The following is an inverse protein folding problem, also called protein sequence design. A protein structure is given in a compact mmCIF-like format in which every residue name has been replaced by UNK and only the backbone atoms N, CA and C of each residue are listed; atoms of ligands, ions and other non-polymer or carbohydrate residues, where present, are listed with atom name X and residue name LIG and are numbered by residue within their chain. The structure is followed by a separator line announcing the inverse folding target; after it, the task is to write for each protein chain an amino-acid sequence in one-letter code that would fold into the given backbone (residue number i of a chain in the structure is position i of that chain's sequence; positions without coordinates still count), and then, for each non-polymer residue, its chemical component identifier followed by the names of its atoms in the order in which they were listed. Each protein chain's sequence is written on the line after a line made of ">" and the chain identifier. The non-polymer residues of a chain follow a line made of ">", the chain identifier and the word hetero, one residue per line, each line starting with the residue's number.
data_IF_695100002761
#
_entry.id   IF_695100002761
#
_cell.length_a   1.000
_cell.length_b   1.000
_cell.length_c   1.000
_cell.angle_alpha   90.00
_cell.angle_beta   90.00
_cell.angle_gamma   90.00
#
_symmetry.space_group_name_H-M   'P 1'
#
loop_
_entity.id
_entity.type
_entity.pdbx_description
1 polymer ?
#
# COMPACT_ATOMS: atom_id res chain seq x y z
N UNK A 1 -8.20 -8.96 -10.09
CA UNK A 1 -8.43 -10.68 -10.17
C UNK A 1 -6.72 -10.81 -9.89
N UNK A 2 -7.25 -12.09 -9.09
CA UNK A 2 -6.34 -12.89 -8.17
C UNK A 2 -5.33 -14.01 -9.17
N UNK A 3 -4.16 -14.02 -9.02
CA UNK A 3 -3.48 -14.90 -9.00
C UNK A 3 -2.66 -15.28 -8.29
N UNK A 4 -2.32 -17.00 -8.53
CA UNK A 4 -1.67 -17.96 -7.66
C UNK A 4 -0.44 -17.73 -7.41
N UNK A 5 0.35 -16.98 -8.10
CA UNK A 5 1.12 -16.50 -8.07
C UNK A 5 1.46 -15.18 -9.19
N UNK A 6 2.48 -13.84 -8.59
CA UNK A 6 2.93 -13.22 -9.65
C UNK A 6 3.36 -13.17 -11.06
N UNK A 7 4.34 -13.92 -11.35
CA UNK A 7 4.65 -14.75 -12.37
C UNK A 7 3.65 -14.94 -13.50
N UNK A 8 2.43 -15.66 -12.91
CA UNK A 8 1.14 -15.58 -14.27
C UNK A 8 0.38 -14.66 -14.88
N UNK A 9 0.73 -12.87 -13.89
CA UNK A 9 0.03 -12.22 -14.10
C UNK A 9 0.35 -11.43 -15.23
N UNK A 10 -0.63 -10.83 -16.25
CA UNK A 10 -0.10 -9.75 -17.20
C UNK A 10 0.51 -8.46 -16.27
N UNK A 11 1.63 -8.12 -17.23
CA UNK A 11 2.09 -6.74 -16.32
C UNK A 11 3.00 -5.80 -17.29
N UNK A 12 2.17 -4.32 -17.21
CA UNK A 12 2.36 -3.36 -18.19
C UNK A 12 3.66 -2.40 -17.59
N UNK A 13 4.96 -2.49 -17.83
CA UNK A 13 5.77 -1.83 -17.40
C UNK A 13 6.09 -0.43 -17.58
N UNK A 14 5.57 -0.01 -18.70
CA UNK A 14 5.38 0.86 -19.46
C UNK A 14 4.31 1.93 -18.31
N UNK A 15 3.10 1.28 -18.11
CA UNK A 15 2.26 1.83 -16.85
C UNK A 15 2.63 2.30 -15.68
N UNK A 16 3.61 1.29 -15.14
CA UNK A 16 3.88 1.22 -14.07
C UNK A 16 5.23 1.00 -13.92
N UNK A 17 6.16 1.82 -14.39
CA UNK A 17 7.44 1.80 -14.51
C UNK A 17 8.36 1.83 -13.41
N UNK A 18 8.10 2.41 -12.02
CA UNK A 18 8.56 2.26 -10.69
C UNK A 18 8.42 0.89 -9.81
N UNK A 19 7.74 -0.01 -10.26
CA UNK A 19 7.14 -1.29 -9.37
C UNK A 19 6.96 -2.55 -10.61
N UNK A 20 7.17 -3.85 -9.51
CA UNK A 20 7.08 -5.15 -10.21
C UNK A 20 6.11 -5.62 -9.75
N UNK A 21 5.58 -6.86 -10.38
CA UNK A 21 4.40 -7.40 -9.95
C UNK A 21 5.18 -8.28 -8.37
N UNK A 22 5.89 -8.92 -8.40
CA UNK A 22 6.69 -8.83 -7.44
C UNK A 22 6.99 -8.57 -5.60
N UNK A 23 6.88 -7.12 -5.97
CA UNK A 23 7.22 -6.87 -4.73
C UNK A 23 5.68 -5.89 -4.34
N UNK A 24 4.24 -6.27 -5.03
CA UNK A 24 2.99 -6.22 -4.90
C UNK A 24 2.40 -7.25 -4.70
N UNK A 25 3.15 -8.55 -4.49
CA UNK A 25 2.38 -9.97 -4.48
C UNK A 25 2.71 -9.99 -2.92
N UNK A 26 1.69 -11.05 -2.09
CA UNK A 26 2.32 -11.97 -0.98
C UNK A 26 3.43 -12.02 -0.67
N UNK A 27 4.11 -11.54 0.32
CA UNK A 27 5.66 -11.95 0.43
C UNK A 27 6.15 -13.38 1.09
N UNK A 28 4.80 -14.31 1.26
CA UNK A 28 4.86 -15.66 1.96
C UNK A 28 4.79 -16.63 0.59
N UNK A 29 4.00 -16.45 -0.23
CA UNK A 29 3.45 -16.79 -1.57
C UNK A 29 3.35 -16.73 -2.62
N UNK A 30 4.05 -15.31 -2.68
CA UNK A 30 3.97 -14.83 -4.25
C UNK A 30 2.20 -14.16 -4.92
N UNK A 31 1.29 -15.06 -4.17
CA UNK A 31 0.02 -14.75 -4.39
C UNK A 31 -0.43 -12.87 -4.64
N UNK A 32 -0.97 -13.27 -6.07
CA UNK A 32 -0.64 -11.42 -6.76
C UNK A 32 -2.55 -11.29 -6.91
N UNK A 33 -2.85 -9.96 -6.30
CA UNK A 33 -3.98 -9.77 -7.00
C UNK A 33 -3.81 -8.41 -7.88
N UNK A 34 -4.37 -8.35 -9.22
CA UNK A 34 -4.32 -7.24 -10.32
C UNK A 34 -5.29 -6.85 -10.06
N UNK A 35 -5.28 -5.41 -9.41
CA UNK A 35 -5.84 -3.91 -9.50
C UNK A 35 -4.93 -2.58 -10.06
N UNK A 36 -5.68 -2.55 -11.26
CA UNK A 36 -4.96 -1.52 -12.15
C UNK A 36 -5.43 0.01 -11.74
N UNK A 37 -6.53 0.10 -11.03
CA UNK A 37 -6.91 1.11 -10.43
C UNK A 37 -6.05 1.88 -8.90
N UNK A 38 -5.73 0.63 -8.41
CA UNK A 38 -4.90 0.75 -7.24
C UNK A 38 -3.22 1.12 -7.60
N UNK A 39 -2.48 0.49 -8.36
CA UNK A 39 -1.50 0.73 -9.16
C UNK A 39 -1.03 1.50 -9.73
N UNK A 40 -2.29 1.83 -10.74
CA UNK A 40 -2.37 3.52 -11.12
C UNK A 40 -2.10 4.26 -10.00
N UNK A 41 -2.73 4.68 -8.80
CA UNK A 41 -3.02 5.27 -8.05
C UNK A 41 -1.64 5.70 -7.04
N UNK A 42 -0.75 4.35 -6.90
CA UNK A 42 0.54 4.22 -6.45
C UNK A 42 1.98 4.55 -7.11
N UNK A 43 1.28 4.17 -8.41
CA UNK A 43 2.51 5.16 -9.61
C UNK A 43 2.35 6.47 -9.92
N UNK A 44 1.27 7.03 -9.85
CA UNK A 44 1.30 9.00 -9.78
C UNK A 44 1.39 9.10 -8.45
N UNK A 45 1.25 8.43 -6.99
CA UNK A 45 1.59 8.93 -6.31
C UNK A 45 3.17 8.83 -6.52
N UNK A 46 4.18 7.80 -6.58
CA UNK A 46 5.37 7.84 -6.75
C UNK A 46 6.25 8.98 -7.56
N UNK A 47 5.67 9.22 -8.79
CA UNK A 47 5.30 10.08 -9.78
C UNK A 47 5.70 11.70 -9.10
N UNK A 48 4.88 11.82 -8.40
CA UNK A 48 4.13 13.11 -7.78
C UNK A 48 5.50 13.28 -6.68
N UNK A 49 5.79 12.58 -6.03
CA UNK A 49 6.72 12.50 -4.75
C UNK A 49 8.18 12.27 -5.36
N UNK A 50 8.55 12.18 -6.46
CA UNK A 50 9.44 12.15 -7.09
C UNK A 50 10.91 11.38 -6.15
N UNK A 51 10.31 10.28 -5.90
CA UNK A 51 11.57 9.35 -4.73
C UNK A 51 10.83 8.11 -4.47
N UNK A 52 11.65 7.13 -4.47
CA UNK A 52 11.11 5.96 -4.67
C UNK A 52 10.17 5.42 -3.25
N UNK A 53 9.16 4.55 -3.38
CA UNK A 53 8.44 4.39 -2.45
C UNK A 53 8.93 3.13 -2.09
N UNK A 54 9.31 2.63 -0.54
CA UNK A 54 9.20 0.87 -0.61
C UNK A 54 8.05 0.73 0.91
N UNK A 55 7.63 -0.66 -0.08
CA UNK A 55 6.40 -1.14 0.36
C UNK A 55 6.50 -2.36 1.13
N UNK A 56 5.91 -1.91 2.73
CA UNK A 56 6.40 -2.75 3.59
C UNK A 56 5.68 -3.99 3.18
N UNK A 57 4.15 -3.66 2.75
CA UNK A 57 3.32 -4.71 2.31
C UNK A 57 2.57 -4.07 1.07
N UNK A 58 1.88 -5.46 0.53
CA UNK A 58 0.92 -4.79 -0.32
C UNK A 58 -0.42 -5.78 -0.31
N UNK A 59 -0.86 -7.02 -1.43
CA UNK A 59 -1.17 -7.86 -1.43
C UNK A 59 -1.19 -8.85 0.01
N UNK A 60 -1.48 -9.59 0.28
CA UNK A 60 -1.32 -10.63 1.60
C UNK A 60 -2.59 -11.74 1.51
N UNK A 61 -1.78 -12.94 1.68
CA UNK A 61 -3.37 -14.19 1.42
C UNK A 61 -3.41 -14.69 3.07
N UNK A 62 -4.85 -14.79 2.85
CA UNK A 62 -5.40 -15.28 4.08
C UNK A 62 -4.26 -15.81 5.37
N UNK A 63 -3.72 -16.54 4.57
CA UNK A 63 -2.99 -17.13 5.46
C UNK A 63 -1.61 -16.73 6.32
N UNK A 64 -0.70 -15.59 5.10
CA UNK A 64 0.18 -14.26 5.57
C UNK A 64 -0.46 -13.39 6.50
N UNK A 65 -1.81 -12.61 6.07
CA UNK A 65 -2.39 -11.83 6.94
C UNK A 65 -2.78 -12.21 8.11
N UNK A 66 -3.13 -13.74 8.67
CA UNK A 66 -3.29 -14.19 9.83
C UNK A 66 -1.92 -14.18 10.91
N UNK A 67 -1.03 -14.50 10.14
CA UNK A 67 0.42 -14.79 10.68
C UNK A 67 0.95 -13.25 11.01
N UNK A 68 1.03 -12.59 10.57
CA UNK A 68 1.07 -10.99 10.91
C UNK A 68 0.01 -10.35 12.17
N UNK A 69 -1.05 -11.04 11.93
CA UNK A 69 -1.86 -10.03 13.24
C UNK A 69 -2.84 -9.29 12.54
N UNK A 70 -3.03 -9.64 10.98
CA UNK A 70 -3.49 -8.40 10.24
C UNK A 70 -5.48 -8.69 10.37
N UNK A 71 -6.27 -7.58 10.57
CA UNK A 71 -7.34 -8.23 10.65
C UNK A 71 -7.99 -8.50 9.62
N UNK A 72 -9.18 -9.55 9.69
CA UNK A 72 -9.92 -10.56 9.31
C UNK A 72 -10.45 -10.07 7.86
N UNK A 73 -10.79 -8.83 7.66
CA UNK A 73 -11.35 -7.83 6.68
C UNK A 73 -10.66 -7.13 6.70
N UNK A 74 -8.79 -7.34 6.22
CA UNK A 74 -7.93 -6.16 5.85
C UNK A 74 -8.20 -6.04 4.63
N UNK A 75 -7.99 -5.39 3.98
CA UNK A 75 -8.38 -4.80 2.45
C UNK A 75 -6.88 -5.16 2.07
N UNK A 76 -5.99 -5.21 2.38
CA UNK A 76 -4.47 -6.45 2.25
C UNK A 76 -4.77 -7.39 1.38
N UNK A 77 -6.38 -8.31 2.60
CA UNK A 77 -6.60 -9.55 2.12
C UNK A 77 -7.93 -9.63 0.69
N UNK A 78 -8.45 -8.55 0.93
CA UNK A 78 -9.98 -8.15 0.09
C UNK A 78 -9.53 -8.21 -1.31
N UNK A 79 -8.66 -6.82 -0.95
CA UNK A 79 -8.13 -5.81 -2.29
C UNK A 79 -6.44 -5.91 -2.13
N UNK A 80 -6.60 -4.76 -3.21
CA UNK A 80 -4.94 -4.16 -2.68
C UNK A 80 -5.30 -2.88 -1.54
N UNK A 81 -4.21 -2.72 -0.98
CA UNK A 81 -3.90 -1.95 -0.09
C UNK A 81 -2.31 -1.61 -0.35
N UNK A 82 -1.79 -0.46 0.61
CA UNK A 82 -0.26 -0.67 0.44
C UNK A 82 0.08 0.13 2.18
N UNK A 83 1.26 -1.26 2.46
CA UNK A 83 1.77 -0.19 3.65
C UNK A 83 3.36 0.53 3.05
N UNK A 84 3.12 1.94 2.83
CA UNK A 84 4.36 2.96 2.76
C UNK A 84 5.26 3.11 3.64
N UNK A 85 6.31 2.44 3.56
CA UNK A 85 7.28 3.15 4.37
C UNK A 85 7.78 4.52 4.85
N UNK A 86 7.84 5.31 5.71
CA UNK A 86 7.67 6.44 5.98
C UNK A 86 9.44 7.09 5.93
N UNK A 87 10.38 6.22 6.13
CA UNK A 87 11.94 6.37 5.43
C UNK A 87 12.42 7.21 4.35
N UNK A 88 12.40 8.24 4.49
CA UNK A 88 13.34 9.23 3.59
C UNK A 88 12.30 10.16 2.78
N UNK A 89 10.66 10.01 3.05
CA UNK A 89 9.59 10.94 2.66
C UNK A 89 9.44 11.80 3.92
N UNK A 90 8.86 13.27 3.64
CA UNK A 90 8.54 14.33 4.36
C UNK A 90 7.15 13.68 4.46
N UNK A 91 6.52 13.48 5.92
CA UNK A 91 5.19 13.01 6.46
C UNK A 91 4.25 13.51 5.60
N UNK A 92 4.15 15.33 5.80
CA UNK A 92 3.20 16.11 5.28
C UNK A 92 3.09 15.97 3.49
N UNK A 93 3.82 15.55 3.04
CA UNK A 93 4.25 15.32 1.43
C UNK A 93 3.45 13.67 0.93
N UNK A 94 4.26 12.94 1.59
CA UNK A 94 3.15 11.79 1.77
C UNK A 94 2.16 11.81 1.65
N UNK A 95 1.28 11.96 2.74
CA UNK A 95 -0.19 12.38 2.93
C UNK A 95 -0.87 13.15 2.70
N UNK A 96 -0.34 14.44 1.70
CA UNK A 96 -1.20 14.91 0.98
C UNK A 96 -0.62 14.27 -0.75
N UNK A 97 0.42 13.97 -1.02
CA UNK A 97 -0.15 13.06 -2.12
C UNK A 97 -0.48 12.02 -2.35
N UNK A 98 -0.78 11.00 -1.03
CA UNK A 98 -1.94 9.83 -1.25
C UNK A 98 -2.97 10.50 -0.84
N UNK A 99 -3.55 11.48 -0.96
CA UNK A 99 -4.92 12.34 -0.81
C UNK A 99 -5.34 12.25 -2.06
N UNK A 100 -4.41 13.40 -2.89
CA UNK A 100 -4.42 13.91 -4.20
C UNK A 100 -4.37 12.81 -4.89
N UNK A 101 -3.91 11.48 -4.87
CA UNK A 101 -4.21 10.37 -6.05
C UNK A 101 -5.47 9.69 -5.67
N UNK A 102 -5.55 10.41 -4.65
CA UNK A 102 -7.59 9.17 -4.64
C UNK A 102 -7.19 7.99 -3.68
N UNK A 103 -6.44 7.88 -2.92
CA UNK A 103 -6.57 7.07 -1.30
C UNK A 103 -7.71 7.89 -0.65
N UNK A 104 -8.68 6.90 -0.03
CA UNK A 104 -9.39 7.49 1.30
C UNK A 104 -9.25 6.40 2.54
N UNK A 105 -8.93 5.28 2.66
CA UNK A 105 -8.39 4.43 3.74
C UNK A 105 -6.59 4.85 4.13
N UNK A 106 -6.56 5.09 5.49
CA UNK A 106 -5.22 5.71 5.91
C UNK A 106 -5.08 4.84 7.06
N UNK A 107 -4.20 4.43 7.48
CA UNK A 107 -4.16 3.69 8.82
C UNK A 107 -2.13 4.68 8.94
N UNK A 108 -2.22 5.24 10.33
CA UNK A 108 -1.41 6.04 10.49
C UNK A 108 -0.50 5.25 12.04
N UNK A 109 0.75 4.51 11.20
CA UNK A 109 1.85 3.95 11.99
C UNK A 109 3.04 4.37 12.31
N UNK A 110 3.66 4.04 13.45
CA UNK A 110 4.94 4.48 13.59
C UNK A 110 5.65 4.54 12.35
N UNK A 111 6.41 3.60 11.41
CA UNK A 111 7.13 3.38 10.31
C UNK A 111 6.39 3.62 9.39
N UNK A 112 5.26 3.49 8.92
CA UNK A 112 4.53 3.43 7.82
C UNK A 112 3.29 3.85 7.65
N UNK A 113 2.83 4.33 6.66
CA UNK A 113 1.39 4.67 6.25
C UNK A 113 0.92 4.06 5.20
N UNK A 114 -0.55 3.23 6.26
CA UNK A 114 -1.43 2.30 5.32
C UNK A 114 -2.37 3.31 4.41
N UNK A 115 -2.23 2.95 3.16
CA UNK A 115 -3.05 3.50 2.20
C UNK A 115 -4.22 2.37 1.53
N UNK A 116 -5.43 2.50 1.12
CA UNK A 116 -6.31 2.22 0.39
C UNK A 116 -7.10 2.99 0.05
N UNK A 117 -8.44 2.46 -1.43
CA UNK A 117 -9.16 3.07 -1.85
C UNK A 117 -10.53 2.58 -1.32
N UNK A 118 -10.48 1.90 0.03
CA UNK A 118 -11.49 1.18 0.40
C UNK A 118 -12.61 2.71 1.05
N UNK A 119 -13.79 2.75 1.88
CA UNK A 119 -14.36 3.67 2.36
C UNK A 119 -13.21 5.24 2.79
N UNK A 120 -13.43 5.78 2.77
CA UNK A 120 -13.25 6.52 3.85
C UNK A 120 -13.18 6.58 5.22
N UNK A 121 -11.51 6.39 5.77
CA UNK A 121 -11.74 6.37 6.88
C UNK A 121 -10.44 6.29 7.53
N UNK A 122 -9.78 6.43 8.94
CA UNK A 122 -8.80 6.37 9.40
C UNK A 122 -8.72 5.94 10.88
N UNK A 123 -7.55 5.62 10.92
CA UNK A 123 -7.10 4.91 12.66
C UNK A 123 -5.55 5.59 12.74
N UNK A 124 -5.35 5.47 14.21
CA UNK A 124 -3.93 5.95 14.34
C UNK A 124 -3.53 4.59 15.53
N UNK A 125 -2.11 3.90 15.41
CA UNK A 125 -1.61 3.32 16.46
C UNK A 125 -0.76 4.22 17.35
N UNK A 126 -0.85 4.00 18.36
CA UNK A 126 0.26 4.93 19.39
C UNK A 126 1.76 5.27 19.33
N UNK A 127 2.09 4.27 18.48
CA UNK A 127 3.08 5.21 17.89
C UNK A 127 2.95 5.97 16.40
N UNK A 128 2.04 5.54 15.61
CA UNK A 128 1.14 6.81 14.92
C UNK A 128 1.23 8.04 15.27
N UNK A 129 0.16 7.95 16.48
CA UNK A 129 0.32 9.23 16.91
C UNK A 129 1.20 10.04 17.17
N UNK A 130 2.39 9.32 17.76
CA UNK A 130 3.28 10.44 17.89
C UNK A 130 4.71 10.65 16.58
N UNK A 131 4.33 9.66 15.93
CA UNK A 131 4.95 9.82 14.07
C UNK A 131 4.31 11.32 13.53
N UNK A 132 3.06 10.69 13.22
CA UNK A 132 2.14 11.72 12.75
C UNK A 132 1.62 13.04 13.49
N UNK A 133 2.17 13.31 14.65
CA UNK A 133 1.68 14.42 15.50
C UNK A 133 1.65 15.76 14.61
N UNK A 134 0.72 16.43 14.75
CA UNK A 134 0.27 17.46 14.07
C UNK A 134 -0.33 17.69 12.71
N UNK A 135 -0.19 16.22 12.25
CA UNK A 135 -0.79 16.31 10.51
C UNK A 135 -2.07 15.19 10.69
N UNK A 136 -2.17 14.63 11.62
CA UNK A 136 -4.03 13.91 11.96
C UNK A 136 -4.40 13.70 13.35
#
# INVERSE_FOLDING_TARGET
>A
MLFNHYSLAPWDPDRWPNFTPKELSCHCCGEFFLDPTAFDALQELRSALKKSIHLNSAHRCPFHNAKVGGAPLSMHKMKVAFDISVKGHLLNALLGGARMVGFKGFGFYETFLHVDLGKPRQWKTAGGKRTWIGLV
#
